data_IF_613435062784
#
_entry.id   IF_613435062784
#
_cell.length_a   1.000
_cell.length_b   1.000
_cell.length_c   1.000
_cell.angle_alpha   90.00
_cell.angle_beta   90.00
_cell.angle_gamma   90.00
#
_symmetry.space_group_name_H-M   'P 1'
#
loop_
_entity.id
_entity.type
_entity.pdbx_description
1 polymer ?
#
# COMPACT_ATOMS: atom_id res chain seq x y z
N UNK A 1 9.75 6.52 -23.05
CA UNK A 1 8.26 6.72 -23.13
C UNK A 1 7.47 6.79 -22.24
N UNK A 2 6.44 7.40 -21.62
CA UNK A 2 5.91 7.82 -20.16
C UNK A 2 5.22 6.38 -19.89
N UNK A 3 5.22 5.83 -18.91
CA UNK A 3 4.02 5.14 -18.36
C UNK A 3 2.64 5.17 -17.58
N UNK A 4 1.89 4.73 -17.65
CA UNK A 4 0.48 4.82 -16.95
C UNK A 4 0.10 3.38 -16.26
N UNK A 5 -0.68 3.86 -15.28
CA UNK A 5 -1.89 2.66 -14.73
C UNK A 5 -3.06 2.74 -15.67
N UNK A 6 -3.05 1.82 -16.13
CA UNK A 6 -4.36 0.89 -16.86
C UNK A 6 -5.58 0.59 -16.59
N UNK A 7 -5.33 -0.11 -14.98
CA UNK A 7 -6.41 -0.67 -14.18
C UNK A 7 -5.54 -0.82 -13.06
N UNK A 8 -6.42 -1.41 -11.70
CA UNK A 8 -6.57 -0.83 -10.60
C UNK A 8 -7.50 -2.27 -10.10
N UNK A 9 -6.89 -2.71 -8.94
CA UNK A 9 -7.66 -3.58 -7.95
C UNK A 9 -7.50 -3.50 -6.81
N UNK A 10 -8.50 -3.67 -5.69
CA UNK A 10 -7.87 -3.85 -4.23
C UNK A 10 -8.10 -5.08 -3.86
N UNK A 11 -7.57 -6.09 -2.45
CA UNK A 11 -8.71 -6.55 -1.72
C UNK A 11 -8.58 -6.47 -0.06
N UNK A 12 -9.18 -6.34 0.72
CA UNK A 12 -9.72 -5.87 1.82
C UNK A 12 -10.29 -6.87 2.45
N UNK A 13 -9.80 -7.70 3.41
CA UNK A 13 -10.22 -8.56 4.06
C UNK A 13 -11.43 -7.83 4.99
N UNK A 14 -12.98 -9.08 4.83
CA UNK A 14 -14.06 -8.30 5.59
C UNK A 14 -14.34 -8.52 7.20
N UNK A 15 -13.33 -8.95 7.52
CA UNK A 15 -13.42 -9.57 8.91
C UNK A 15 -12.49 -7.89 9.38
N UNK A 16 -13.33 -7.66 10.86
CA UNK A 16 -12.42 -6.57 11.57
C UNK A 16 -12.54 -6.80 13.12
N UNK A 17 -11.25 -5.87 13.73
CA UNK A 17 -11.09 -5.64 15.22
C UNK A 17 -11.15 -4.20 15.20
N UNK A 18 -11.90 -4.23 16.51
CA UNK A 18 -12.39 -2.90 17.30
C UNK A 18 -11.08 -2.26 17.97
N UNK A 19 -10.40 -1.31 18.17
CA UNK A 19 -9.61 -0.99 18.99
C UNK A 19 -9.92 -0.75 20.30
N UNK A 20 -11.30 -0.34 20.46
CA UNK A 20 -11.39 -0.21 21.64
C UNK A 20 -11.62 -2.33 22.29
N UNK A 21 -11.73 -3.03 21.45
CA UNK A 21 -11.44 -4.60 21.87
C UNK A 21 -9.94 -4.95 21.91
N UNK A 22 -9.22 -4.27 21.48
CA UNK A 22 -7.82 -4.50 22.11
C UNK A 22 -7.71 -4.29 22.71
N UNK A 23 -7.47 -2.66 22.96
CA UNK A 23 -7.58 -2.15 24.63
C UNK A 23 -8.09 -2.76 25.69
N UNK A 24 -9.38 -2.95 25.63
CA UNK A 24 -10.21 -3.63 26.84
C UNK A 24 -9.28 -5.18 27.33
N UNK A 25 -8.67 -6.04 26.30
CA UNK A 25 -8.57 -7.25 26.48
C UNK A 25 -6.91 -6.82 27.45
N UNK A 26 -6.08 -5.69 26.89
CA UNK A 26 -4.52 -5.19 27.50
C UNK A 26 -5.30 -4.66 28.63
N UNK A 27 -6.60 -3.82 28.89
CA UNK A 27 -6.69 -2.92 30.37
C UNK A 27 -6.14 -1.59 29.86
N UNK A 28 -6.27 -1.32 28.53
CA UNK A 28 -5.68 0.34 28.23
C UNK A 28 -7.19 1.11 28.02
N UNK A 29 -6.63 2.42 28.27
CA UNK A 29 -8.02 2.98 27.92
C UNK A 29 -7.84 3.01 26.51
N UNK A 30 -9.44 2.38 25.99
CA UNK A 30 -9.88 2.82 24.27
C UNK A 30 -9.82 4.07 24.06
N UNK A 31 -10.40 4.96 24.68
CA UNK A 31 -10.33 6.45 23.98
C UNK A 31 -8.77 7.09 23.73
N UNK A 32 -7.97 6.65 24.69
CA UNK A 32 -6.43 7.21 24.53
C UNK A 32 -6.04 6.58 23.67
N UNK A 33 -6.42 5.20 23.26
CA UNK A 33 -5.41 4.47 22.31
C UNK A 33 -6.40 5.42 20.66
N UNK A 34 -7.23 5.32 20.52
CA UNK A 34 -8.21 5.98 19.47
C UNK A 34 -7.53 7.07 18.95
N UNK A 35 -7.92 8.09 20.09
CA UNK A 35 -7.34 9.27 19.80
C UNK A 35 -5.41 9.67 20.05
N UNK A 36 -4.91 9.39 20.16
CA UNK A 36 -3.47 8.84 20.13
C UNK A 36 -3.33 8.51 18.78
N UNK A 37 -4.22 7.38 18.34
CA UNK A 37 -3.23 6.56 16.94
C UNK A 37 -4.46 7.19 15.58
N UNK A 38 -5.84 7.37 16.29
CA UNK A 38 -6.80 7.79 14.88
C UNK A 38 -7.34 6.98 14.52
N UNK A 39 -7.16 5.67 14.80
CA UNK A 39 -7.58 4.26 14.22
C UNK A 39 -8.47 3.90 15.27
N UNK A 40 -9.39 3.52 14.89
CA UNK A 40 -11.21 2.97 15.44
C UNK A 40 -11.48 1.32 15.43
N UNK A 41 -10.99 1.01 13.91
CA UNK A 41 -10.76 -0.69 13.93
C UNK A 41 -9.68 -0.74 12.72
N UNK A 42 -9.47 -1.92 12.62
CA UNK A 42 -8.46 -2.88 11.61
C UNK A 42 -8.93 -3.68 10.96
N UNK A 43 -8.27 -4.18 9.63
CA UNK A 43 -8.58 -5.22 8.86
C UNK A 43 -8.10 -6.70 9.60
N UNK A 44 -8.83 -7.48 9.13
CA UNK A 44 -8.03 -8.85 10.24
C UNK A 44 -8.16 -9.94 8.84
N UNK A 45 -7.30 -10.51 8.37
CA UNK A 45 -7.59 -11.63 7.57
C UNK A 45 -8.30 -12.69 7.93
N UNK A 46 -9.03 -13.73 7.18
CA UNK A 46 -9.93 -14.85 7.28
C UNK A 46 -8.90 -15.95 7.50
N UNK A 47 -9.30 -16.74 8.17
CA UNK A 47 -8.41 -18.23 7.82
C UNK A 47 -7.86 -18.64 6.33
N UNK A 48 -8.66 -18.27 5.62
CA UNK A 48 -8.52 -18.80 3.74
C UNK A 48 -7.68 -17.51 3.28
N UNK A 49 -7.66 -16.32 4.13
CA UNK A 49 -6.62 -15.14 3.30
C UNK A 49 -5.15 -15.03 4.00
N UNK A 50 -4.12 -14.69 3.04
CA UNK A 50 -2.82 -14.60 3.25
C UNK A 50 -2.64 -13.54 2.11
N UNK A 51 -1.29 -13.15 2.13
CA UNK A 51 -0.83 -12.06 1.29
C UNK A 51 -0.49 -12.58 -0.05
N UNK A 52 -0.66 -13.96 -0.51
CA UNK A 52 -0.52 -14.65 -2.12
C UNK A 52 -2.64 -14.32 -2.37
N UNK A 53 -3.52 -14.60 -1.69
CA UNK A 53 -4.77 -14.55 -1.93
C UNK A 53 -5.69 -13.59 -2.13
N UNK A 54 -4.69 -12.48 -1.15
CA UNK A 54 -4.80 -10.72 -1.54
C UNK A 54 -4.66 -10.15 -2.04
N UNK A 55 -3.03 -10.98 -2.61
CA UNK A 55 -2.25 -10.22 -4.10
C UNK A 55 -3.23 -10.54 -5.09
N UNK A 56 -3.50 -12.04 -5.53
CA UNK A 56 -4.05 -12.68 -6.71
C UNK A 56 -5.68 -11.63 -7.00
N UNK A 57 -6.07 -11.72 -6.22
CA UNK A 57 -8.15 -11.01 -6.11
C UNK A 57 -7.84 -9.36 -6.32
N UNK A 58 -6.36 -8.84 -5.53
CA UNK A 58 -6.42 -7.07 -6.20
C UNK A 58 -6.31 -7.47 -8.01
N UNK A 59 -4.97 -8.34 -8.03
CA UNK A 59 -4.60 -8.24 -9.37
C UNK A 59 -5.11 -9.28 -10.30
N UNK A 60 -6.43 -9.99 -10.27
CA UNK A 60 -7.57 -10.32 -10.88
C UNK A 60 -8.46 -9.06 -11.25
N UNK A 61 -8.91 -7.96 -10.39
CA UNK A 61 -9.50 -6.85 -10.66
C UNK A 61 -8.80 -6.09 -11.37
N UNK A 62 -7.45 -5.79 -10.87
CA UNK A 62 -6.39 -4.90 -12.32
C UNK A 62 -6.21 -4.75 -13.27
N UNK A 63 -6.55 -6.50 -13.98
CA UNK A 63 -5.98 -6.97 -15.24
C UNK A 63 -7.87 -6.93 -15.94
N UNK A 64 -8.38 -6.97 -14.82
CA UNK A 64 -10.13 -6.30 -15.70
C UNK A 64 -10.79 -5.08 -15.88
N UNK A 65 -10.15 -3.91 -14.91
CA UNK A 65 -10.21 -2.87 -14.72
C UNK A 65 -9.22 -2.33 -16.02
N UNK A 66 -7.93 -2.99 -16.24
CA UNK A 66 -7.27 -2.50 -17.37
C UNK A 66 -7.93 -2.86 -18.85
N UNK A 67 -8.88 -4.02 -18.76
CA UNK A 67 -9.51 -4.87 -19.83
C UNK A 67 -8.05 -5.12 -21.36
N UNK A 68 -7.76 -5.78 -20.02
CA UNK A 68 -6.39 -6.92 -21.14
C UNK A 68 -6.56 -8.21 -20.99
N UNK A 69 -6.01 -8.72 -21.74
CA UNK A 69 -5.93 -10.79 -21.48
C UNK A 69 -4.33 -10.78 -20.37
N UNK A 70 -4.72 -11.35 -19.27
CA UNK A 70 -3.62 -11.82 -18.54
C UNK A 70 -2.31 -12.07 -19.32
N UNK A 71 -2.62 -12.86 -20.05
CA UNK A 71 -1.49 -13.16 -21.35
C UNK A 71 0.07 -12.18 -21.51
N UNK A 72 -0.97 -10.99 -21.74
CA UNK A 72 0.10 -9.57 -21.97
C UNK A 72 0.54 -9.11 -20.84
N UNK A 73 0.21 -9.95 -19.65
CA UNK A 73 1.37 -9.74 -18.61
C UNK A 73 3.15 -9.76 -18.75
N UNK A 74 3.44 -9.61 -18.52
CA UNK A 74 5.10 -9.54 -19.20
C UNK A 74 6.47 -9.37 -17.93
N UNK A 75 5.56 -9.08 -16.73
CA UNK A 75 6.36 -8.91 -15.42
C UNK A 75 5.09 -8.95 -14.60
N UNK A 76 5.21 -9.57 -13.17
CA UNK A 76 4.70 -9.57 -11.70
C UNK A 76 5.77 -9.05 -11.01
N UNK A 77 5.48 -7.99 -10.19
CA UNK A 77 6.31 -7.77 -8.31
C UNK A 77 5.35 -7.63 -7.88
N UNK A 78 5.55 -8.57 -6.57
CA UNK A 78 4.80 -8.66 -5.51
C UNK A 78 5.33 -8.23 -4.45
N UNK A 79 5.41 -6.71 -3.78
CA UNK A 79 5.94 -6.16 -2.70
C UNK A 79 5.44 -7.09 -1.17
N UNK A 80 5.92 -7.08 -0.18
CA UNK A 80 5.37 -7.72 0.99
C UNK A 80 6.64 -7.53 2.32
N UNK A 81 5.94 -7.71 3.92
CA UNK A 81 6.89 -7.99 4.78
C UNK A 81 6.15 -9.28 5.21
N UNK A 82 5.03 -9.93 4.43
CA UNK A 82 4.94 -10.99 5.33
C UNK A 82 4.40 -12.37 4.17
N UNK A 83 5.12 -12.64 2.84
CA UNK A 83 5.10 -13.40 1.74
C UNK A 83 4.99 -14.87 2.74
N UNK A 84 3.92 -15.77 2.14
CA UNK A 84 3.86 -16.93 2.75
C UNK A 84 4.91 -17.94 3.31
N UNK A 85 5.60 -17.73 2.19
CA UNK A 85 7.02 -18.39 1.89
C UNK A 85 8.35 -18.01 2.01
N UNK A 86 9.58 -18.30 3.12
CA UNK A 86 10.80 -17.49 2.69
C UNK A 86 11.25 -18.04 1.47
N UNK A 87 11.67 -18.92 0.81
CA UNK A 87 12.08 -18.90 -0.72
C UNK A 87 11.03 -19.22 -1.83
N UNK A 88 10.06 -19.56 -1.34
CA UNK A 88 8.87 -19.72 -2.82
C UNK A 88 8.24 -18.31 -3.84
N UNK A 89 8.43 -17.96 -4.52
CA UNK A 89 8.63 -16.45 -5.12
C UNK A 89 6.57 -16.08 -5.08
N UNK A 90 5.99 -15.53 -3.90
CA UNK A 90 4.77 -14.96 -4.22
C UNK A 90 4.22 -14.55 -5.50
N UNK A 91 5.01 -13.99 -5.85
CA UNK A 91 4.85 -13.29 -7.34
C UNK A 91 4.71 -14.21 -8.55
N UNK A 92 5.53 -15.26 -8.64
CA UNK A 92 5.55 -16.79 -9.57
C UNK A 92 4.06 -17.32 -9.66
N UNK A 93 3.31 -17.36 -8.09
CA UNK A 93 1.98 -17.96 -7.77
C UNK A 93 1.48 -17.13 -8.25
N UNK A 94 0.91 -15.59 -8.24
CA UNK A 94 -0.14 -14.87 -8.41
C UNK A 94 -0.07 -14.79 -9.73
N UNK A 95 1.10 -14.91 -10.73
CA UNK A 95 1.23 -15.12 -12.12
C UNK A 95 0.39 -16.36 -12.78
N UNK A 96 0.70 -17.52 -12.11
CA UNK A 96 0.31 -18.80 -12.54
C UNK A 96 -1.15 -18.83 -12.19
N UNK A 97 -1.75 -18.16 -11.09
CA UNK A 97 -2.89 -18.26 -10.64
C UNK A 97 -4.06 -17.07 -11.42
N UNK A 98 -3.10 -16.17 -11.97
CA UNK A 98 -3.84 -15.27 -12.81
C UNK A 98 -3.38 -15.24 -14.10
N UNK A 99 -2.95 -17.16 -14.67
CA UNK A 99 -2.93 -17.69 -16.38
C UNK A 99 -2.13 -16.39 -17.07
N UNK A 100 -0.96 -15.77 -16.83
CA UNK A 100 -0.11 -15.12 -17.12
C UNK A 100 0.69 -15.81 -17.89
N UNK A 101 1.45 -15.54 -19.16
CA UNK A 101 1.99 -16.34 -19.66
C UNK A 101 3.54 -16.81 -19.62
N UNK A 102 3.70 -18.14 -19.17
CA UNK A 102 5.13 -18.64 -18.54
C UNK A 102 6.59 -17.85 -18.88
N UNK A 103 6.20 -16.95 -19.77
CA UNK A 103 7.63 -15.71 -19.98
C UNK A 103 7.01 -14.51 -19.58
N UNK A 104 6.84 -14.97 -18.60
CA UNK A 104 6.62 -13.75 -17.01
C UNK A 104 7.51 -13.66 -16.51
N UNK A 105 8.18 -12.21 -16.49
CA UNK A 105 9.45 -11.91 -15.70
C UNK A 105 8.91 -11.56 -13.99
N UNK A 106 8.91 -12.60 -13.09
CA UNK A 106 8.37 -12.44 -11.47
C UNK A 106 9.61 -12.08 -10.54
N UNK A 107 9.13 -11.16 -9.19
CA UNK A 107 10.27 -11.21 -8.14
C UNK A 107 9.32 -10.46 -7.26
N UNK A 108 9.72 -11.26 -5.79
CA UNK A 108 9.40 -10.56 -4.50
C UNK A 108 9.94 -9.42 -4.35
N UNK A 109 9.71 -8.73 -3.63
CA UNK A 109 10.50 -7.44 -2.92
C UNK A 109 10.28 -7.25 -1.47
N UNK A 110 11.32 -7.41 -1.01
CA UNK A 110 11.24 -6.88 1.10
C UNK A 110 12.21 -5.41 0.96
N UNK A 111 10.99 -4.29 1.04
CA UNK A 111 11.37 -3.11 1.46
C UNK A 111 10.36 -2.69 2.60
N UNK A 112 10.26 -3.20 3.44
CA UNK A 112 9.16 -3.19 4.63
C UNK A 112 8.02 -2.12 3.74
N UNK A 113 7.03 -1.39 4.59
CA UNK A 113 6.20 -0.79 4.00
C UNK A 113 6.17 -0.47 2.62
N UNK A 114 7.02 -0.32 1.92
CA UNK A 114 7.74 0.23 0.43
C UNK A 114 7.70 -0.28 -0.49
N UNK A 115 7.23 -1.61 0.21
CA UNK A 115 7.85 -2.61 -1.10
C UNK A 115 6.63 -2.79 -1.93
N UNK A 116 5.42 -2.48 -1.78
CA UNK A 116 4.73 -2.31 -3.23
C UNK A 116 4.72 -0.85 -3.88
N UNK A 117 5.32 0.39 -3.43
CA UNK A 117 5.48 1.38 -4.80
C UNK A 117 7.28 1.16 -4.77
N UNK A 118 8.15 0.48 -4.19
CA UNK A 118 9.14 -0.26 -5.47
C UNK A 118 8.83 -0.78 -6.45
N UNK A 119 7.52 -2.16 -6.02
CA UNK A 119 7.28 -2.94 -7.87
C UNK A 119 6.66 -1.88 -8.60
N UNK A 120 5.60 -0.46 -8.40
CA UNK A 120 5.13 0.70 -9.28
C UNK A 120 6.46 1.05 -10.28
N UNK A 121 7.32 1.22 -9.12
CA UNK A 121 8.84 2.20 -9.68
C UNK A 121 9.57 1.08 -10.70
N UNK A 122 9.57 -0.09 -10.14
CA UNK A 122 10.33 -0.87 -11.33
C UNK A 122 9.41 -1.43 -12.59
N UNK A 123 8.16 -1.16 -12.37
CA UNK A 123 7.19 -1.92 -13.66
C UNK A 123 7.39 -0.42 -14.77
N UNK A 124 6.85 0.81 -13.75
CA UNK A 124 7.34 2.21 -14.40
C UNK A 124 8.54 2.40 -15.48
N UNK A 125 9.41 1.77 -14.90
CA UNK A 125 10.99 1.66 -15.55
C UNK A 125 11.35 0.96 -16.88
N UNK A 126 10.49 -0.46 -16.53
CA UNK A 126 10.67 -1.23 -17.42
C UNK A 126 9.66 -0.77 -18.36
N UNK A 127 8.83 -0.24 -18.12
CA UNK A 127 7.73 0.33 -19.19
C UNK A 127 8.85 1.60 -20.17
N UNK A 128 9.16 2.29 -19.12
CA UNK A 128 9.98 3.35 -20.03
C UNK A 128 11.54 3.10 -20.68
N UNK A 129 11.65 2.28 -20.58
CA UNK A 129 13.10 1.38 -20.86
C UNK A 129 12.15 0.46 -22.25
N UNK A 130 11.09 0.44 -22.79
CA UNK A 130 10.50 -0.73 -23.74
C UNK A 130 10.69 -2.21 -23.40
N UNK A 131 11.33 -2.71 -22.25
CA UNK A 131 11.68 -3.85 -22.09
C UNK A 131 10.00 -4.85 -22.11
N UNK A 132 9.12 -4.49 -21.71
CA UNK A 132 7.59 -5.12 -21.51
C UNK A 132 6.35 -3.52 -21.96
N UNK A 133 5.69 -4.72 -22.05
CA UNK A 133 4.41 -3.91 -22.19
C UNK A 133 3.73 -3.60 -21.22
N UNK A 134 2.97 -4.45 -20.70
CA UNK A 134 2.25 -4.45 -19.46
C UNK A 134 2.78 -5.13 -18.10
N UNK A 135 2.92 -4.63 -17.58
CA UNK A 135 3.45 -5.52 -15.95
C UNK A 135 2.51 -4.98 -14.74
N UNK A 136 2.55 -6.10 -14.25
CA UNK A 136 1.66 -5.76 -12.49
C UNK A 136 2.13 -5.59 -11.52
N UNK A 137 2.19 -4.70 -10.74
CA UNK A 137 3.03 -4.21 -8.98
C UNK A 137 1.71 -4.42 -8.39
N UNK A 138 2.18 -5.24 -7.41
CA UNK A 138 1.29 -5.47 -6.45
C UNK A 138 2.09 -4.94 -4.74
N UNK A 139 1.04 -4.39 -3.69
CA UNK A 139 1.64 -4.16 -2.46
C UNK A 139 0.37 -5.35 -1.62
N UNK A 140 1.10 -5.84 -1.13
CA UNK A 140 -0.18 -6.90 -0.09
C UNK A 140 0.74 -7.38 1.54
N UNK A 141 0.23 -6.99 2.25
CA UNK A 141 0.34 -7.72 3.31
C UNK A 141 -0.76 -8.44 4.85
N UNK A 142 -0.03 -9.70 5.09
CA UNK A 142 -1.18 -9.64 6.06
C UNK A 142 -0.23 -9.64 7.20
N UNK A 143 -0.29 -8.31 8.14
CA UNK A 143 0.71 -7.53 9.27
C UNK A 143 0.63 -8.51 10.24
N UNK A 144 2.13 -8.34 10.81
CA UNK A 144 2.18 -9.11 11.84
C UNK A 144 2.51 -8.22 13.08
N UNK A 145 1.90 -8.36 14.27
CA UNK A 145 2.21 -7.43 15.55
C UNK A 145 2.44 -8.42 16.80
N UNK A 146 3.34 -7.92 17.47
CA UNK A 146 3.50 -8.83 18.71
C UNK A 146 1.94 -8.71 19.82
N UNK A 147 1.71 -9.47 20.18
CA UNK A 147 0.36 -9.33 21.12
C UNK A 147 0.64 -8.17 22.59
N UNK A 148 -0.09 -7.27 22.37
CA UNK A 148 0.09 -6.16 23.41
C UNK A 148 1.10 -5.33 23.20
N UNK A 149 1.66 -5.22 22.19
CA UNK A 149 2.39 -4.16 21.24
C UNK A 149 1.51 -3.13 20.86
N UNK A 150 2.17 -1.84 20.97
CA UNK A 150 1.50 -0.79 20.56
C UNK A 150 1.28 -1.21 18.63
N UNK A 151 2.17 -1.41 18.42
CA UNK A 151 1.68 -2.22 16.71
C UNK A 151 0.16 -2.96 16.21
N UNK A 152 0.01 -3.58 17.65
CA UNK A 152 -1.61 -4.56 17.62
C UNK A 152 -1.99 -3.55 17.23
N UNK A 153 -2.54 -2.68 17.39
CA UNK A 153 -3.69 -1.71 17.30
C UNK A 153 -3.86 -0.83 16.21
N UNK A 154 -3.00 -0.42 15.04
CA UNK A 154 -2.52 -0.58 13.65
C UNK A 154 -2.25 -1.71 12.43
N UNK A 155 -1.85 -2.42 13.36
CA UNK A 155 -1.27 -3.47 12.00
C UNK A 155 -2.43 -4.35 11.35
N UNK A 156 -2.83 -4.51 10.15
CA UNK A 156 -3.97 -4.79 9.12
C UNK A 156 -3.37 -5.60 7.96
N UNK A 157 -4.50 -6.19 7.47
CA UNK A 157 -4.48 -7.16 5.91
C UNK A 157 -4.85 -6.56 5.01
N UNK A 158 -4.29 -6.23 3.59
CA UNK A 158 -5.30 -5.97 2.35
C UNK A 158 -3.75 -5.82 1.27
N UNK A 159 -4.44 -5.68 0.31
CA UNK A 159 -3.78 -5.44 -1.05
C UNK A 159 -4.49 -4.64 -1.93
N UNK A 160 -3.46 -4.13 -2.84
CA UNK A 160 -3.82 -2.96 -4.37
C UNK A 160 -2.76 -4.00 -4.87
N UNK A 161 -3.20 -3.98 -6.13
CA UNK A 161 -2.12 -4.27 -7.62
C UNK A 161 -2.69 -2.76 -8.76
N UNK A 162 -1.83 -2.85 -9.38
CA UNK A 162 -1.98 -1.57 -10.61
C UNK A 162 -1.42 -2.47 -11.97
N UNK A 163 -1.88 -3.04 -12.50
CA UNK A 163 -1.54 -3.27 -14.66
C UNK A 163 -1.27 -1.81 -14.98
N UNK A 164 0.40 -2.31 -15.42
CA UNK A 164 0.78 -0.40 -16.11
C UNK A 164 1.17 -0.94 -17.33
N UNK A 165 0.93 0.19 -17.93
CA UNK A 165 1.24 -0.02 -19.57
C UNK A 165 1.94 1.04 -20.24
N UNK A 166 2.29 1.36 -21.34
CA UNK A 166 2.61 2.54 -22.19
C UNK A 166 1.48 3.83 -21.91
N UNK A 167 1.37 5.14 -21.33
CA UNK A 167 0.93 6.21 -21.29
C UNK A 167 -0.15 6.48 -22.53
N UNK A 168 0.28 6.32 -23.82
CA UNK A 168 -0.05 6.21 -25.05
C UNK A 168 -1.50 4.73 -25.25
N UNK A 169 -1.33 3.94 -24.44
CA UNK A 169 -2.77 3.31 -24.31
C UNK A 169 -4.28 4.10 -24.32
N UNK A 170 -4.98 3.69 -24.76
CA UNK A 170 -6.11 3.81 -25.23
C UNK A 170 -6.95 3.90 -23.78
N UNK A 171 -6.49 2.68 -23.06
CA UNK A 171 -7.06 2.70 -21.77
C UNK A 171 -6.32 3.46 -20.48
N UNK A 172 -5.29 4.05 -20.68
CA UNK A 172 -4.87 4.58 -19.99
C UNK A 172 -5.52 5.59 -19.07
N UNK A 173 -5.46 5.16 -17.66
CA UNK A 173 -6.11 6.11 -16.53
C UNK A 173 -5.24 7.38 -15.71
N UNK A 174 -3.96 6.88 -15.53
CA UNK A 174 -3.46 7.60 -15.07
C UNK A 174 -2.03 7.64 -15.17
N UNK A 175 -1.19 8.55 -15.50
CA UNK A 175 -0.18 8.31 -15.99
C UNK A 175 0.95 8.71 -14.81
N UNK A 176 1.91 8.18 -15.00
CA UNK A 176 3.67 8.75 -14.12
C UNK A 176 4.24 9.83 -14.30
N UNK A 177 4.09 10.82 -14.11
CA UNK A 177 5.16 11.93 -14.67
C UNK A 177 6.43 11.82 -14.18
N UNK A 178 6.60 11.66 -12.66
CA UNK A 178 7.98 11.68 -12.10
C UNK A 178 8.31 10.68 -10.84
N UNK A 179 9.13 9.66 -10.77
CA UNK A 179 9.54 9.33 -9.38
C UNK A 179 10.58 9.18 -8.78
N UNK A 180 10.59 9.60 -7.39
CA UNK A 180 12.35 9.33 -6.83
C UNK A 180 11.98 8.38 -5.51
N UNK A 181 13.03 8.32 -5.12
CA UNK A 181 13.46 7.67 -3.87
C UNK A 181 14.57 8.23 -2.84
N UNK A 182 14.17 8.13 -1.72
CA UNK A 182 15.35 8.63 -0.96
C UNK A 182 15.45 7.67 0.09
N UNK A 183 17.01 6.62 0.35
CA UNK A 183 17.18 5.86 0.86
C UNK A 183 18.13 6.14 2.38
N UNK A 184 18.08 5.89 3.02
CA UNK A 184 19.45 5.85 4.08
C UNK A 184 19.05 4.17 4.69
N UNK A 185 19.87 3.90 5.98
CA UNK A 185 19.78 2.60 6.94
C UNK A 185 19.45 3.59 8.04
N UNK A 186 18.44 2.91 8.60
CA UNK A 186 17.64 3.50 9.66
C UNK A 186 17.18 2.55 11.07
N UNK A 187 17.94 2.05 11.59
CA UNK A 187 17.55 0.70 13.03
C UNK A 187 15.62 1.03 13.39
N UNK A 188 14.71 1.53 12.84
CA UNK A 188 13.70 2.01 13.35
C UNK A 188 12.77 0.71 13.63
N UNK A 189 12.54 0.53 12.65
CA UNK A 189 11.81 -1.23 12.76
C UNK A 189 12.83 -2.51 11.76
N UNK A 190 12.73 -3.60 12.24
CA UNK A 190 13.08 -4.88 11.60
C UNK A 190 12.75 -6.14 12.64
N UNK A 191 12.63 -6.83 11.47
CA UNK A 191 12.16 -8.99 11.83
C UNK A 191 13.41 -9.50 11.66
N UNK A 192 14.02 -9.81 12.50
CA UNK A 192 15.44 -11.28 12.48
C UNK A 192 14.50 -12.36 11.98
N UNK A 193 15.46 -12.92 11.06
CA UNK A 193 15.60 -14.28 10.60
C UNK A 193 15.03 -15.64 12.06
N UNK A 194 13.78 -15.91 11.49
CA UNK A 194 13.21 -16.76 12.45
C UNK A 194 12.81 -16.46 14.02
N UNK A 195 12.42 -15.31 13.83
CA UNK A 195 11.55 -14.51 14.86
C UNK A 195 9.75 -13.96 14.06
N UNK A 196 9.22 -14.70 14.98
CA UNK A 196 7.40 -14.52 14.80
C UNK A 196 6.96 -12.99 14.72
N UNK A 197 7.60 -12.16 15.44
CA UNK A 197 7.01 -10.80 15.37
C UNK A 197 8.60 -10.01 14.82
N UNK A 198 7.67 -8.36 14.34
CA UNK A 198 8.74 -7.59 14.16
C UNK A 198 9.14 -6.71 15.41
N UNK A 199 10.31 -6.18 15.59
CA UNK A 199 11.27 -5.08 16.68
C UNK A 199 11.03 -4.07 16.48
N UNK A 200 10.79 -2.67 16.71
CA UNK A 200 10.77 -1.29 16.92
C UNK A 200 11.63 -0.59 17.72
N UNK A 201 12.11 0.32 17.68
CA UNK A 201 13.06 1.41 18.37
C UNK A 201 12.21 2.55 19.23
N UNK A 202 10.85 2.30 19.20
CA UNK A 202 9.82 3.16 19.76
C UNK A 202 9.91 4.55 19.39
N UNK A 203 10.36 5.56 19.87
CA UNK A 203 10.20 6.61 19.48
C UNK A 203 11.29 7.12 18.41
N UNK A 204 11.84 6.27 17.49
CA UNK A 204 12.56 6.95 16.18
C UNK A 204 11.90 5.94 15.35
N UNK A 205 10.99 5.76 15.33
CA UNK A 205 9.96 4.85 14.63
C UNK A 205 9.38 6.12 13.55
N UNK A 206 9.19 7.45 14.37
CA UNK A 206 8.89 8.55 14.00
C UNK A 206 10.14 9.29 13.89
N UNK A 207 10.73 10.05 14.47
CA UNK A 207 11.76 10.99 14.44
C UNK A 207 13.18 10.04 15.05
N UNK A 208 14.24 9.73 14.19
CA UNK A 208 14.55 10.44 12.82
C UNK A 208 13.66 9.60 11.26
N UNK A 209 13.25 8.15 11.79
CA UNK A 209 13.21 7.49 10.66
C UNK A 209 11.82 8.35 9.74
N UNK A 210 10.39 7.64 9.88
CA UNK A 210 9.64 7.93 9.21
C UNK A 210 9.25 10.02 8.82
N UNK A 211 9.22 10.55 9.55
CA UNK A 211 9.30 11.72 9.28
C UNK A 211 10.28 12.55 8.87
N UNK A 212 11.33 12.10 8.52
CA UNK A 212 12.66 12.53 7.83
C UNK A 212 12.60 12.13 6.50
N UNK A 213 12.28 10.57 6.52
CA UNK A 213 12.65 10.50 5.01
C UNK A 213 10.89 10.75 4.15
N UNK A 214 9.80 10.37 4.65
CA UNK A 214 8.94 11.80 4.25
C UNK A 214 8.76 12.83 3.51
N UNK A 215 9.44 13.78 4.60
CA UNK A 215 10.26 15.23 4.07
C UNK A 215 10.89 15.33 3.08
N UNK A 216 11.95 14.54 3.15
CA UNK A 216 12.79 14.48 1.96
C UNK A 216 12.30 13.98 0.53
N UNK A 217 11.81 13.15 0.67
CA UNK A 217 11.17 12.87 -0.26
C UNK A 217 9.90 13.49 -1.01
N UNK A 218 9.07 14.24 -0.26
CA UNK A 218 7.86 15.24 -0.55
C UNK A 218 8.74 16.15 -1.55
N UNK A 219 9.93 16.93 -0.62
CA UNK A 219 10.67 17.78 -1.07
C UNK A 219 10.90 17.76 -2.03
N UNK A 220 12.18 16.70 -1.89
CA UNK A 220 12.66 16.78 -3.81
C UNK A 220 11.73 16.22 -4.68
N UNK A 221 10.47 15.56 -4.31
CA UNK A 221 9.33 15.54 -5.52
C UNK A 221 8.49 16.34 -6.27
N UNK A 222 8.55 17.42 -5.05
CA UNK A 222 8.32 18.47 -5.69
C UNK A 222 8.49 19.33 -6.29
N UNK A 223 10.29 19.59 -6.00
CA UNK A 223 11.69 20.46 -6.46
C UNK A 223 11.36 19.71 -8.08
N UNK A 224 11.83 18.49 -7.87
CA UNK A 224 11.77 17.94 -9.40
C UNK A 224 10.57 18.40 -10.39
N UNK A 225 8.94 18.17 -9.66
CA UNK A 225 8.17 18.30 -10.57
C UNK A 225 7.69 20.17 -10.78
N UNK A 226 8.51 20.81 -10.46
CA UNK A 226 8.14 22.31 -10.14
C UNK A 226 7.27 22.83 -9.83
N UNK A 227 6.59 22.05 -8.95
CA UNK A 227 5.10 21.94 -8.45
C UNK A 227 4.56 22.66 -7.06
N UNK A 228 3.87 22.77 -6.43
CA UNK A 228 2.99 23.58 -5.60
C UNK A 228 1.99 22.81 -4.51
N UNK A 229 2.06 22.60 -3.50
CA UNK A 229 1.09 21.67 -2.72
C UNK A 229 -0.13 22.42 -3.01
N UNK A 230 -0.36 23.76 -3.24
CA UNK A 230 -1.45 23.74 -3.91
C UNK A 230 -2.14 23.66 -5.04
N UNK A 231 -1.33 22.86 -5.68
CA UNK A 231 -1.71 22.75 -7.07
C UNK A 231 -1.37 20.78 -7.38
N UNK A 232 -1.83 20.13 -6.18
CA UNK A 232 -2.57 18.82 -5.86
C UNK A 232 -3.58 18.98 -5.88
N UNK A 233 -4.13 18.20 -6.56
CA UNK A 233 -5.35 18.06 -6.21
C UNK A 233 -5.68 16.36 -5.05
N UNK A 234 -5.01 15.31 -4.96
CA UNK A 234 -5.13 14.04 -4.07
C UNK A 234 -4.07 14.01 -3.06
N UNK A 235 -3.32 13.96 -2.42
CA UNK A 235 -2.31 13.50 -1.42
C UNK A 235 -2.19 12.39 -0.37
N UNK A 236 -1.09 11.25 -0.72
CA UNK A 236 -1.45 10.03 -0.39
C UNK A 236 0.19 10.10 0.21
N UNK A 237 -0.06 9.85 1.89
CA UNK A 237 1.05 9.46 2.52
C UNK A 237 1.29 8.09 3.09
N UNK A 238 2.43 6.95 3.19
CA UNK A 238 2.25 6.27 4.51
C UNK A 238 1.56 6.59 5.58
N UNK A 239 0.73 5.40 5.86
CA UNK A 239 -0.17 5.59 6.92
C UNK A 239 0.27 4.52 8.05
N UNK A 240 1.38 4.64 8.99
CA UNK A 240 0.93 3.75 10.31
C UNK A 240 0.55 4.03 11.21
N UNK A 241 -0.63 4.86 11.48
CA UNK A 241 -1.83 5.50 11.94
C UNK A 241 -1.98 6.69 11.35
N UNK A 242 -2.95 7.25 12.32
CA UNK A 242 -3.54 8.85 11.09
C UNK A 242 -3.29 9.92 11.82
N UNK A 243 -2.14 9.93 12.61
CA UNK A 243 -1.40 11.34 13.08
C UNK A 243 -0.23 11.27 12.48
N UNK A 244 0.30 10.24 11.99
CA UNK A 244 1.70 10.45 10.83
C UNK A 244 1.63 11.39 9.86
N UNK A 245 1.00 10.86 8.54
CA UNK A 245 0.93 11.81 7.73
C UNK A 245 0.23 12.78 7.50
N UNK A 246 -1.35 12.66 8.63
CA UNK A 246 -1.52 14.46 9.07
C UNK A 246 -0.94 16.04 9.20
N UNK A 247 0.48 14.73 10.40
CA UNK A 247 0.73 15.43 10.49
C UNK A 247 2.14 16.48 9.19
N UNK A 248 2.46 15.34 8.75
CA UNK A 248 3.45 15.79 7.22
C UNK A 248 2.45 16.73 6.06
N UNK A 249 1.57 16.73 5.99
CA UNK A 249 0.47 16.97 5.61
C UNK A 249 0.41 18.50 5.60
N UNK A 250 0.32 18.92 7.01
CA UNK A 250 0.11 19.88 7.72
C UNK A 250 1.37 20.76 7.26
N UNK A 251 2.68 20.29 7.69
CA UNK A 251 3.78 20.80 7.70
C UNK A 251 4.20 21.27 5.79
N UNK A 252 3.86 20.63 5.14
CA UNK A 252 3.46 20.64 3.69
C UNK A 252 2.72 22.09 2.94
N UNK A 253 1.66 22.21 4.01
CA UNK A 253 0.60 23.29 3.69
C UNK A 253 -0.93 22.35 2.98
N UNK A 254 -1.05 21.23 2.83
CA UNK A 254 -1.84 20.08 2.19
C UNK A 254 -3.06 20.03 3.09
N UNK A 255 -3.91 20.12 2.36
CA UNK A 255 -5.60 20.74 3.40
C UNK A 255 -5.81 19.06 3.46
N UNK A 256 -6.77 18.94 4.10
CA UNK A 256 -7.74 17.76 4.65
C UNK A 256 -8.38 17.15 3.51
N UNK A 257 -8.65 17.62 2.24
CA UNK A 257 -9.82 17.54 1.31
C UNK A 257 -8.76 16.95 0.05
N UNK A 258 -7.82 17.47 0.24
CA UNK A 258 -6.31 16.26 -0.76
C UNK A 258 -6.03 15.39 -0.23
N UNK A 259 -6.50 15.05 1.18
CA UNK A 259 -5.91 13.50 1.97
C UNK A 259 -7.40 12.71 1.84
N UNK A 260 -8.62 13.45 1.72
CA UNK A 260 -9.64 12.60 2.03
C UNK A 260 -10.02 11.16 1.20
N UNK A 261 -9.90 11.35 0.19
CA UNK A 261 -9.90 10.24 -0.35
C UNK A 261 -8.62 8.73 -0.35
N UNK A 262 -7.68 9.42 -0.13
CA UNK A 262 -6.35 8.42 0.24
C UNK A 262 -6.39 8.10 1.48
N UNK A 263 -7.18 8.52 2.72
CA UNK A 263 -6.78 8.25 4.13
C UNK A 263 -7.57 7.37 4.51
N UNK A 264 -7.35 6.00 4.10
CA UNK A 264 -8.15 5.08 4.52
C UNK A 264 -7.79 4.70 5.91
N UNK A 265 -6.69 4.92 6.81
CA UNK A 265 -6.20 4.01 8.09
C UNK A 265 -7.31 4.21 9.18
N UNK A 266 -7.69 4.90 9.64
CA UNK A 266 -9.21 5.30 10.44
C UNK A 266 -9.87 3.85 10.55
N UNK A 267 -9.80 3.70 9.28
CA UNK A 267 -11.08 2.19 9.53
C UNK A 267 -10.52 1.00 9.19
N UNK A 268 -9.52 0.95 8.02
CA UNK A 268 -8.25 0.16 7.68
C UNK A 268 -7.62 -0.58 8.33
N UNK A 269 -6.75 0.06 9.12
CA UNK A 269 -5.54 0.01 9.58
C UNK A 269 -4.52 0.28 8.54
N UNK A 270 -2.97 -0.03 9.34
CA UNK A 270 -1.86 0.34 8.64
C UNK A 270 -1.45 -1.61 7.90
N UNK A 271 -1.88 -2.13 6.45
CA UNK A 271 -1.93 -3.09 5.39
C UNK A 271 -0.29 -2.44 4.95
N UNK A 272 0.67 -2.19 6.07
CA UNK A 272 2.31 -2.32 5.45
C UNK A 272 2.37 -1.78 3.81
N UNK A 273 3.09 -3.13 3.26
CA UNK A 273 3.26 -3.01 1.76
C UNK A 273 2.33 -2.41 1.01
N UNK A 274 1.15 -2.85 1.27
CA UNK A 274 -0.19 -2.22 0.86
C UNK A 274 -0.74 -0.96 0.84
N UNK A 275 -0.31 -0.38 2.31
CA UNK A 275 -1.12 0.85 2.59
C UNK A 275 -0.79 2.15 1.72
N UNK A 276 0.12 2.21 1.29
CA UNK A 276 -0.12 3.61 -0.11
C UNK A 276 -0.33 3.29 -0.90
N UNK A 277 -0.66 1.58 -1.62
CA UNK A 277 -0.90 1.40 -2.92
C UNK A 277 -2.53 1.35 -2.59
N UNK A 278 -2.93 0.93 -1.24
CA UNK A 278 -4.55 1.12 -1.32
C UNK A 278 -4.95 2.32 -1.19
N UNK A 279 -4.09 3.93 -0.49
CA UNK A 279 -4.64 4.99 -0.46
C UNK A 279 -5.17 5.14 -2.29
N UNK A 280 -3.95 5.26 -2.83
CA UNK A 280 -3.93 5.26 -4.01
C UNK A 280 -5.18 4.06 -4.96
N UNK A 281 -5.41 3.64 -4.33
CA UNK A 281 -6.40 2.57 -5.58
C UNK A 281 -7.76 2.78 -4.86
N UNK A 282 -7.81 4.12 -4.17
CA UNK A 282 -8.96 4.71 -3.38
C UNK A 282 -9.31 6.10 -4.20
N UNK A 283 -8.02 6.86 -4.20
CA UNK A 283 -8.35 8.21 -5.54
C UNK A 283 -8.52 7.63 -6.38
N UNK A 284 -7.74 6.87 -7.22
CA UNK A 284 -8.17 6.45 -8.63
C UNK A 284 -9.84 6.31 -9.07
N UNK A 285 -10.55 5.88 -7.78
CA UNK A 285 -11.59 5.37 -7.68
C UNK A 285 -12.57 7.38 -8.23
N UNK A 286 -11.69 8.40 -7.58
CA UNK A 286 -12.98 9.60 -7.34
C UNK A 286 -12.49 10.55 -8.35
N UNK A 287 -11.09 10.32 -8.83
CA UNK A 287 -9.86 11.32 -8.73
C UNK A 287 -10.85 11.71 -10.71
N UNK A 288 -10.86 13.15 -10.92
CA UNK A 288 -11.04 13.32 -12.15
C UNK A 288 -10.16 13.22 -13.03
N UNK A 289 -10.38 13.68 -14.24
CA UNK A 289 -9.34 13.86 -15.55
C UNK A 289 -8.67 15.06 -15.02
N UNK A 290 -7.34 14.93 -15.53
CA UNK A 290 -6.34 16.47 -14.96
C UNK A 290 -6.12 16.36 -13.40
N UNK A 291 -6.94 15.65 -12.79
CA UNK A 291 -6.85 15.83 -11.32
C UNK A 291 -4.62 15.67 -11.17
N UNK A 292 -3.97 15.97 -10.23
CA UNK A 292 -2.59 15.64 -10.22
C UNK A 292 -2.70 15.01 -8.33
N UNK A 293 -1.54 13.71 -8.31
CA UNK A 293 -1.71 13.20 -7.44
C UNK A 293 -0.29 13.08 -6.76
N UNK A 294 -0.26 13.16 -5.68
CA UNK A 294 1.33 13.26 -5.05
C UNK A 294 1.20 11.85 -4.14
N UNK A 295 2.03 10.73 -4.27
CA UNK A 295 1.88 9.68 -4.05
C UNK A 295 3.14 9.61 -3.19
N UNK A 296 3.29 9.05 -1.71
CA UNK A 296 4.40 8.90 -0.88
C UNK A 296 4.81 8.43 0.00
N UNK A 297 5.38 7.12 -0.53
CA UNK A 297 5.45 6.11 0.49
C UNK A 297 6.60 6.14 2.10
N UNK A 298 6.86 5.33 2.45
CA UNK A 298 7.68 4.63 3.58
C UNK A 298 7.69 3.60 4.05
N UNK A 299 9.15 3.02 4.16
CA UNK A 299 9.42 1.49 4.65
C UNK A 299 10.20 1.80 5.67
N UNK A 300 9.77 1.25 6.79
CA UNK A 300 11.31 0.93 7.74
C UNK A 300 12.54 0.35 7.53
N UNK A 301 13.52 1.13 8.00
CA UNK A 301 14.57 0.28 7.42
C UNK A 301 15.91 1.05 6.63
N UNK A 302 15.63 3.07 6.03
CA UNK A 302 14.21 3.34 6.06
C UNK A 302 14.65 3.67 4.64
N UNK A 303 13.31 4.14 3.50
CA UNK A 303 13.31 4.53 2.47
C UNK A 303 11.73 5.23 2.37
N UNK A 304 12.04 5.97 1.18
CA UNK A 304 10.64 6.54 0.86
C UNK A 304 10.41 6.76 -0.73
N UNK A 305 9.58 6.69 -1.39
CA UNK A 305 9.23 6.60 -2.66
C UNK A 305 8.14 7.45 -2.60
N UNK A 306 8.49 8.72 -3.60
CA UNK A 306 7.33 9.75 -4.22
C UNK A 306 6.96 9.79 -6.01
N UNK A 307 6.08 9.99 -5.83
CA UNK A 307 5.09 9.55 -7.40
C UNK A 307 4.70 11.43 -7.49
N UNK A 308 4.54 11.77 -8.61
CA UNK A 308 3.83 12.42 -9.38
C UNK A 308 3.28 11.91 -10.46
N UNK A 309 1.82 12.39 -10.31
CA UNK A 309 1.00 11.44 -11.65
C UNK A 309 0.08 12.41 -12.08
N UNK A 310 -0.48 12.38 -13.00
CA UNK A 310 -1.54 13.03 -13.95
C UNK A 310 -3.19 11.73 -14.22
N UNK A 311 -4.01 12.19 -13.76
CA UNK A 311 -5.72 11.54 -14.22
C UNK A 311 -5.37 11.65 -15.72
N UNK A 312 -5.33 11.06 -16.53
CA UNK A 312 -5.90 11.20 -18.12
C UNK A 312 -7.09 10.73 -18.37
N UNK A 313 -7.85 10.66 -17.11
CA UNK A 313 -9.77 10.33 -17.84
C UNK A 313 -9.99 10.36 -16.20
N UNK A 314 -11.71 10.17 -15.80
CA UNK A 314 -12.42 10.11 -14.90
C UNK A 314 -12.26 8.78 -14.14
N UNK A 315 -11.85 8.63 -12.74
CA UNK A 315 -11.76 7.75 -11.91
C UNK A 315 -12.82 6.70 -12.32
N UNK A 316 -12.40 4.91 -12.29
CA UNK A 316 -13.37 4.05 -12.69
C UNK A 316 -13.85 3.70 -10.84
N UNK A 317 -15.02 3.34 -10.81
CA UNK A 317 -15.25 2.84 -9.75
C UNK A 317 -15.30 1.01 -9.90
N UNK A 318 -14.40 -0.17 -8.80
CA UNK A 318 -14.53 -1.10 -8.48
C UNK A 318 -15.58 -1.28 -8.90
N UNK A 319 -16.09 -2.85 -9.12
CA UNK A 319 -16.99 -3.65 -8.32
C UNK A 319 -17.41 -3.49 -7.09
N UNK A 320 -18.51 -3.06 -6.03
CA UNK A 320 -18.61 -3.05 -4.73
C UNK A 320 -18.23 -4.44 -3.82
N UNK A 321 -17.50 -4.15 -2.97
CA UNK A 321 -17.68 -6.31 -2.28
C UNK A 321 -18.90 -6.40 -1.66
N UNK A 322 -18.99 -7.19 -1.89
CA UNK A 322 -20.99 -7.95 -1.14
C UNK A 322 -20.62 -8.73 -0.15
N UNK A 323 -19.31 -8.60 0.66
CA UNK A 323 -19.01 -9.33 1.97
C UNK A 323 -19.42 -7.71 2.73
N UNK A 324 -20.30 -8.61 3.89
CA UNK A 324 -20.56 -7.99 4.81
C UNK A 324 -19.29 -7.88 5.93
N UNK A 325 -19.57 -6.59 6.69
CA UNK A 325 -18.07 -6.20 7.12
C UNK A 325 -18.54 -7.09 8.94
N UNK A 326 -18.19 -7.97 8.96
CA UNK A 326 -18.18 -9.04 10.24
C UNK A 326 -16.86 -8.47 11.55
N UNK A 327 -17.04 -8.55 12.96
CA UNK A 327 -16.39 -8.07 13.76
C UNK A 327 -16.18 -9.40 14.56
N UNK A 328 -14.96 -9.64 14.83
CA UNK A 328 -14.33 -10.36 15.24
C UNK A 328 -13.96 -9.75 16.83
N UNK A 329 -13.91 -10.86 17.74
CA UNK A 329 -13.31 -10.71 19.30
C UNK A 329 -12.56 -10.43 19.27
N UNK A 330 -11.53 -10.44 20.67
CA UNK A 330 -9.97 -10.87 20.80
C UNK A 330 -9.66 -12.24 20.68
N UNK A 331 -10.27 -12.84 21.13
CA UNK A 331 -9.90 -14.27 21.04
C UNK A 331 -9.67 -14.93 19.73
N UNK A 332 -10.85 -14.62 18.55
CA UNK A 332 -10.91 -14.76 17.33
C UNK A 332 -10.11 -14.20 16.68
N UNK A 333 -9.90 -12.96 16.74
CA UNK A 333 -8.51 -12.74 16.03
C UNK A 333 -7.29 -12.99 16.65
N UNK A 334 -6.91 -13.88 17.82
CA UNK A 334 -5.59 -14.40 18.10
C UNK A 334 -5.57 -15.32 16.99
N UNK A 335 -6.60 -16.47 17.09
CA UNK A 335 -6.87 -17.58 16.59
C UNK A 335 -6.51 -17.33 15.01
N UNK A 336 -7.27 -16.19 14.20
CA UNK A 336 -6.78 -16.23 12.87
C UNK A 336 -5.14 -15.67 12.55
N UNK A 337 -4.76 -14.50 13.27
CA UNK A 337 -3.49 -13.82 13.33
C UNK A 337 -2.39 -15.50 13.62
N UNK A 338 -2.83 -16.45 14.43
CA UNK A 338 -1.79 -17.66 14.71
C UNK A 338 -1.74 -18.06 13.60
N UNK A 339 -2.60 -18.30 12.45
CA UNK A 339 -2.98 -19.37 11.81
C UNK A 339 -1.72 -18.90 10.26
N UNK A 340 -1.56 -17.41 10.36
CA UNK A 340 -0.70 -16.75 9.16
C UNK A 340 0.99 -16.25 9.96
#
# INVERSE_FOLDING_TARGET
MQSAILGFGMSIPSLRIKTEEIANTWKQDANAMINGLGVTEKTVPDAGEDTFTLAFEAGRQAIEIADIQSSQVSAVFVGSESHPYAVKPTSGMVAAALECDPFCHCADLEFACKAGTAAIQIVDSMIRAKQISHGLAIGADCAQAKPGDALEYTAAAGAAAFIMGPATAKNALCRIDQTLSFTTDTPDFWRANGKAHPEHAGRFTGEPAYFHHVREATKGILEIGSIKPEEIDHVIFHMPNAKFPSRVAKEFGFTKEQMEHGFIVPTVGNTYSACSPLGLAHVLQQAKKDDRILLVSYGSGAGSDAFLMTMMKDGVKLAPDTRETTYVNYTEYQSLIAAH
#
